data_IF_873957262663
#
_entry.id   IF_873957262663
#
_cell.length_a   1.000
_cell.length_b   1.000
_cell.length_c   1.000
_cell.angle_alpha   90.00
_cell.angle_beta   90.00
_cell.angle_gamma   90.00
#
_symmetry.space_group_name_H-M   'P 1'
#
loop_
_entity.id
_entity.type
_entity.pdbx_description
1 polymer ?
#
# COMPACT_ATOMS: atom_id res chain seq x y z
N UNK A 1 -5.74 6.66 -15.93
CA UNK A 1 -6.87 6.64 -14.69
C UNK A 1 -6.12 7.17 -13.44
N UNK A 2 -5.26 6.22 -13.10
CA UNK A 2 -4.13 6.67 -11.99
C UNK A 2 -3.67 7.93 -12.01
N UNK A 3 -3.22 8.95 -13.19
CA UNK A 3 -2.76 9.77 -13.70
C UNK A 3 -3.54 11.16 -13.29
N UNK A 4 -4.74 10.72 -13.04
CA UNK A 4 -5.67 11.92 -13.14
C UNK A 4 -5.37 12.36 -11.29
N UNK A 5 -5.33 11.32 -10.38
CA UNK A 5 -5.35 12.05 -9.43
C UNK A 5 -3.83 11.96 -8.36
N UNK A 6 -2.72 11.74 -9.65
CA UNK A 6 -1.09 12.48 -9.00
C UNK A 6 -0.63 10.84 -7.95
N UNK A 7 -1.31 9.81 -8.30
CA UNK A 7 -0.74 8.43 -7.90
C UNK A 7 -0.67 7.93 -8.62
N UNK A 8 0.70 6.99 -9.10
CA UNK A 8 0.93 5.80 -10.23
C UNK A 8 0.58 4.49 -9.89
N UNK A 9 0.49 4.27 -10.99
CA UNK A 9 0.09 2.42 -10.79
C UNK A 9 0.47 1.76 -9.31
N UNK A 10 2.26 2.14 -9.53
CA UNK A 10 2.78 1.43 -8.72
C UNK A 10 2.74 1.81 -7.31
N UNK A 11 2.85 3.10 -7.16
CA UNK A 11 2.23 4.03 -5.88
C UNK A 11 1.26 3.51 -5.53
N UNK A 12 -0.17 3.03 -6.23
CA UNK A 12 -1.14 2.16 -5.48
C UNK A 12 -0.52 1.19 -5.06
N UNK A 13 0.27 -0.05 -5.43
CA UNK A 13 0.26 -0.96 -5.41
C UNK A 13 1.47 -1.25 -4.00
N UNK A 14 1.90 -0.23 -4.16
CA UNK A 14 2.67 -0.01 -3.13
C UNK A 14 1.53 0.48 -1.69
N UNK A 15 0.95 1.10 -1.56
CA UNK A 15 -0.08 1.37 -0.72
C UNK A 15 -0.60 0.10 -0.25
N UNK A 16 -1.24 -0.79 -1.30
CA UNK A 16 -1.62 -2.28 -1.13
C UNK A 16 -1.04 -3.28 -0.47
N UNK A 17 0.37 -3.57 -0.93
CA UNK A 17 1.17 -4.15 0.07
C UNK A 17 1.56 -3.67 1.08
N UNK A 18 2.07 -2.33 2.16
CA UNK A 18 2.22 -2.03 3.08
C UNK A 18 0.80 -2.37 4.15
N UNK A 19 -0.01 -1.96 3.61
CA UNK A 19 -0.90 -2.01 4.30
C UNK A 19 -1.26 -3.71 4.31
N UNK A 20 -1.38 -4.33 3.39
CA UNK A 20 -1.89 -5.80 3.74
C UNK A 20 -0.92 -6.47 4.65
N UNK A 21 0.33 -6.21 4.91
CA UNK A 21 1.39 -6.95 5.30
C UNK A 21 1.53 -6.34 7.10
N UNK A 22 0.71 -4.98 7.23
CA UNK A 22 0.12 -5.01 8.23
C UNK A 22 -1.16 -5.91 9.10
N UNK A 23 -1.88 -6.05 8.27
CA UNK A 23 -3.01 -6.55 8.30
C UNK A 23 -2.24 -8.62 8.10
N UNK A 24 -0.99 -8.92 8.02
CA UNK A 24 -1.13 -10.33 7.73
C UNK A 24 -1.72 -10.88 6.88
N UNK A 25 -2.32 -10.80 5.63
CA UNK A 25 -2.76 -10.70 4.73
C UNK A 25 -1.70 -11.92 3.66
N UNK A 26 -1.73 -13.20 4.03
CA UNK A 26 -0.56 -13.99 3.39
C UNK A 26 -0.94 -13.60 1.81
N UNK A 27 -2.52 -13.57 1.19
CA UNK A 27 -2.69 -13.63 -0.31
C UNK A 27 -2.45 -12.59 -0.67
N UNK A 28 -2.92 -11.33 0.09
CA UNK A 28 -2.99 -10.26 -0.61
C UNK A 28 -1.38 -9.29 -0.64
N UNK A 29 -0.54 -10.13 0.07
CA UNK A 29 0.87 -9.38 0.37
C UNK A 29 1.61 -10.53 -1.16
N UNK A 30 1.51 -11.56 -1.15
CA UNK A 30 2.28 -12.29 -2.12
C UNK A 30 1.57 -12.23 -3.07
N UNK A 31 0.36 -11.62 -3.58
CA UNK A 31 -0.28 -11.64 -5.28
C UNK A 31 0.01 -9.89 -5.36
N UNK A 32 -0.01 -8.94 -4.63
CA UNK A 32 -0.41 -7.96 -4.68
C UNK A 32 1.30 -7.41 -5.15
N UNK A 33 2.47 -8.26 -4.50
CA UNK A 33 3.64 -8.31 -4.09
C UNK A 33 4.03 -8.59 -5.77
N UNK A 34 3.69 -9.22 -6.22
CA UNK A 34 4.13 -9.87 -7.58
C UNK A 34 3.85 -8.00 -8.86
N UNK A 35 2.35 -8.34 -8.41
CA UNK A 35 2.06 -6.81 -9.32
C UNK A 35 3.07 -5.72 -8.90
N UNK A 36 2.93 -5.13 -7.82
CA UNK A 36 3.69 -4.04 -7.58
C UNK A 36 5.63 -4.40 -8.17
N UNK A 37 6.08 -5.54 -8.02
CA UNK A 37 7.56 -5.97 -8.49
C UNK A 37 7.29 -5.50 -10.03
N UNK A 38 6.49 -5.83 -10.79
CA UNK A 38 6.25 -5.49 -12.24
C UNK A 38 6.12 -3.98 -12.69
N UNK A 39 5.23 -3.72 -11.86
CA UNK A 39 4.88 -2.14 -11.82
C UNK A 39 6.02 -0.87 -11.88
N UNK A 40 6.78 -1.70 -10.75
CA UNK A 40 7.93 -0.96 -10.58
C UNK A 40 9.32 -0.80 -10.94
N UNK A 41 8.88 -2.33 -11.37
CA UNK A 41 10.30 -2.69 -12.53
C UNK A 41 11.13 -3.04 -11.55
N UNK A 42 10.96 -3.18 -10.15
CA UNK A 42 12.05 -3.40 -9.08
C UNK A 42 11.67 -4.23 -8.37
N UNK A 43 12.38 -5.57 -8.16
CA UNK A 43 12.51 -6.65 -7.86
C UNK A 43 12.20 -7.29 -6.06
N UNK A 44 13.26 -5.88 -5.64
CA UNK A 44 12.98 -6.07 -4.14
C UNK A 44 12.18 -5.42 -3.32
N UNK A 45 11.47 -4.01 -3.73
CA UNK A 45 10.63 -3.17 -3.25
C UNK A 45 9.47 -3.34 -2.32
N UNK A 46 8.92 -5.00 -3.34
CA UNK A 46 7.76 -5.36 -2.09
C UNK A 46 8.38 -6.42 -1.12
N UNK A 47 9.58 -6.44 -1.37
CA UNK A 47 9.91 -7.27 0.61
C UNK A 47 10.30 -6.45 1.14
N UNK A 48 10.75 -5.41 0.95
CA UNK A 48 10.85 -4.26 1.89
C UNK A 48 9.86 -3.78 2.70
N UNK A 49 8.47 -3.77 1.63
CA UNK A 49 7.53 -2.73 2.36
C UNK A 49 6.76 -3.95 3.30
N UNK A 50 6.73 -5.18 2.38
CA UNK A 50 6.25 -6.48 3.26
C UNK A 50 6.59 -6.20 4.64
N UNK A 51 8.20 -6.46 4.88
CA UNK A 51 8.79 -6.84 6.28
C UNK A 51 8.86 -5.44 6.89
N UNK A 52 9.03 -4.08 6.29
CA UNK A 52 9.37 -3.05 7.63
C UNK A 52 9.21 -1.43 6.21
N UNK A 53 8.11 -1.48 6.15
CA UNK A 53 8.45 -0.01 5.16
C UNK A 53 8.64 0.83 5.47
N UNK A 54 8.79 1.38 6.77
CA UNK A 54 9.72 2.42 7.53
C UNK A 54 10.91 2.55 6.94
N UNK A 55 11.57 1.21 6.41
CA UNK A 55 12.92 0.78 5.78
C UNK A 55 13.31 0.64 4.81
N UNK A 56 12.08 0.79 3.78
CA UNK A 56 12.36 0.74 2.07
C UNK A 56 12.73 1.75 2.10
N UNK A 57 13.59 1.70 0.52
CA UNK A 57 13.54 2.50 -0.23
C UNK A 57 12.59 3.53 -1.24
N UNK A 58 11.94 4.25 -0.82
CA UNK A 58 11.06 4.95 -1.43
C UNK A 58 10.99 6.53 -1.20
N UNK A 59 10.73 7.25 -2.26
CA UNK A 59 11.23 8.82 -1.52
C UNK A 59 10.20 9.49 -0.53
N UNK A 60 10.42 10.59 -0.13
CA UNK A 60 9.79 11.16 1.17
C UNK A 60 8.52 11.25 0.70
N UNK A 61 7.91 12.04 -0.08
CA UNK A 61 6.73 11.87 -1.12
C UNK A 61 6.01 10.34 -1.08
N UNK A 62 6.88 9.53 -0.96
CA UNK A 62 6.17 8.32 -0.86
C UNK A 62 5.62 7.44 0.73
N UNK A 63 6.89 8.00 1.20
CA UNK A 63 6.62 7.58 2.87
C UNK A 63 5.90 8.29 3.48
N UNK A 64 5.43 9.76 2.95
CA UNK A 64 4.09 10.09 3.43
C UNK A 64 2.79 9.72 2.99
N UNK A 65 3.25 8.93 2.17
CA UNK A 65 1.79 8.25 1.73
C UNK A 65 1.54 7.31 2.46
N UNK A 66 2.50 6.08 2.64
CA UNK A 66 2.73 4.86 3.43
C UNK A 66 2.41 4.81 4.81
N UNK A 67 2.85 5.86 5.36
CA UNK A 67 2.85 6.37 6.56
C UNK A 67 0.99 6.63 6.81
N UNK A 68 0.75 7.59 5.80
CA UNK A 68 -0.75 8.07 6.00
C UNK A 68 -1.59 6.80 6.03
N UNK A 69 -1.57 5.95 4.45
CA UNK A 69 -2.13 4.73 4.33
C UNK A 69 -2.64 3.68 5.65
N UNK A 70 -0.81 3.41 6.09
CA UNK A 70 -1.15 2.36 7.14
C UNK A 70 -2.01 3.08 8.52
N UNK A 71 -1.47 4.35 8.76
CA UNK A 71 -2.52 4.98 9.92
C UNK A 71 -4.25 4.81 9.37
N UNK A 72 -4.61 4.97 8.53
CA UNK A 72 -5.78 4.51 8.21
C UNK A 72 -6.21 3.27 7.91
N UNK A 73 -5.68 1.80 7.81
CA UNK A 73 -5.92 0.66 7.91
C UNK A 73 -5.50 0.52 9.64
N UNK A 74 -4.82 0.88 10.16
CA UNK A 74 -4.65 0.18 11.51
C UNK A 74 -5.61 1.48 12.73
N UNK A 75 -5.25 2.58 12.35
CA UNK A 75 -6.11 3.41 13.74
C UNK A 75 -6.54 4.58 12.71
N UNK A 76 -7.36 4.76 12.42
CA UNK A 76 -8.35 5.74 11.44
C UNK A 76 -9.05 6.56 12.43
N UNK A 77 -9.18 6.20 13.30
CA UNK A 77 -9.79 6.92 14.59
C UNK A 77 -8.97 7.52 15.14
N UNK A 78 -7.17 7.64 14.79
CA UNK A 78 -6.80 8.61 15.50
C UNK A 78 -6.15 9.68 13.98
N UNK A 79 -7.06 9.64 13.00
CA UNK A 79 -6.39 10.56 12.02
C UNK A 79 -6.72 12.10 12.50
N UNK A 80 -6.13 12.94 11.77
CA UNK A 80 -6.30 14.30 12.43
C UNK A 80 -5.78 15.42 11.45
N UNK A 81 -6.05 16.26 12.17
CA UNK A 81 -5.68 17.59 10.86
C UNK A 81 -4.31 17.65 10.29
N UNK A 82 -2.96 17.49 11.40
CA UNK A 82 -2.16 16.83 10.91
C UNK A 82 -1.93 16.44 9.95
N UNK A 83 -2.14 14.65 9.90
CA UNK A 83 -1.85 13.93 9.16
C UNK A 83 -2.16 14.50 7.37
N UNK A 84 -3.07 15.36 7.28
CA UNK A 84 -3.36 16.09 5.94
C UNK A 84 -2.55 17.03 5.63
N UNK A 85 -2.04 17.84 6.44
CA UNK A 85 -1.50 18.54 6.54
C UNK A 85 0.15 18.05 5.97
N UNK A 86 0.92 16.61 6.46
CA UNK A 86 1.93 16.45 6.32
C UNK A 86 1.59 15.86 4.72
N UNK A 87 0.59 15.13 4.33
CA UNK A 87 0.06 14.98 3.08
C UNK A 87 0.34 16.05 2.14
N UNK A 88 0.04 17.33 2.14
CA UNK A 88 -0.29 18.49 1.67
C UNK A 88 1.13 19.15 1.20
N UNK A 89 1.71 19.19 2.41
CA UNK A 89 3.60 19.20 2.31
C UNK A 89 4.29 18.68 1.24
N UNK A 90 3.78 17.50 1.32
CA UNK A 90 4.77 16.52 0.33
C UNK A 90 3.80 16.25 -0.92
N UNK A 91 2.79 17.50 -1.25
CA UNK A 91 2.47 17.78 -2.82
C UNK A 91 0.81 16.54 -3.31
N UNK A 92 0.95 16.12 -1.71
CA UNK A 92 -0.82 15.39 -2.25
C UNK A 92 -1.98 16.36 -2.02
N UNK A 93 -2.73 16.30 -2.53
CA UNK A 93 -4.13 17.32 -2.65
C UNK A 93 -5.01 16.42 -1.88
N UNK A 94 -6.56 17.13 -1.21
CA UNK A 94 -7.46 16.54 -0.88
C UNK A 94 -7.95 15.27 -1.21
N UNK A 95 -8.12 15.29 -2.71
CA UNK A 95 -8.41 14.21 -3.32
C UNK A 95 -7.56 13.19 -3.34
N UNK A 96 -6.26 13.22 -3.26
CA UNK A 96 -4.52 11.97 -3.20
C UNK A 96 -5.30 11.41 -1.76
N UNK A 97 -5.50 12.48 -0.53
CA UNK A 97 -5.97 11.88 0.44
C UNK A 97 -7.42 10.81 0.58
N UNK A 98 -7.65 11.12 -0.43
CA UNK A 98 -9.34 10.52 -0.25
C UNK A 98 -8.99 9.15 -1.04
N UNK A 99 -7.99 9.06 -2.07
CA UNK A 99 -7.94 7.97 -2.92
C UNK A 99 -7.33 6.60 -2.12
N UNK A 100 -5.94 7.54 -1.66
CA UNK A 100 -4.87 6.75 -0.83
C UNK A 100 -5.87 5.95 0.53
N UNK A 101 -6.72 6.80 1.30
CA UNK A 101 -7.34 5.98 2.37
C UNK A 101 -8.78 5.47 1.67
N UNK A 102 -9.50 5.67 0.33
CA UNK A 102 -10.06 4.65 -0.05
C UNK A 102 -9.64 3.15 -0.40
N UNK A 103 -8.08 3.23 -1.08
CA UNK A 103 -7.57 1.91 -1.80
C UNK A 103 -7.27 1.18 -0.26
N UNK A 104 -6.45 2.04 1.23
CA UNK A 104 -6.31 1.17 2.51
C UNK A 104 -7.36 0.57 3.01
N UNK A 105 -8.56 1.33 2.79
CA UNK A 105 -9.98 0.85 3.59
C UNK A 105 -10.57 -0.49 2.82
N UNK A 106 -10.18 -0.32 1.15
CA UNK A 106 -10.83 -1.67 0.50
C UNK A 106 -9.75 -2.63 1.01
N UNK A 107 -8.78 -2.58 1.01
CA UNK A 107 -8.03 -3.66 0.92
C UNK A 107 -7.73 -4.33 2.48
N UNK A 108 -8.28 -3.56 3.24
CA UNK A 108 -8.41 -3.63 4.85
C UNK A 108 -9.55 -5.05 4.98
N UNK A 109 -10.35 -4.38 4.17
CA UNK A 109 -11.83 -5.20 4.30
C UNK A 109 -10.99 -6.12 3.56
N UNK A 110 -10.60 -6.72 2.17
CA UNK A 110 -10.10 -8.24 1.61
C UNK A 110 -9.56 -8.54 2.44
N UNK A 111 -8.03 -7.84 3.05
CA UNK A 111 -7.09 -8.89 4.01
C UNK A 111 -7.90 -9.46 4.85
N UNK A 112 -9.22 -8.85 5.66
CA UNK A 112 -9.47 -9.76 6.63
C UNK A 112 -10.41 -10.84 5.81
N UNK A 113 -11.25 -10.88 5.23
CA UNK A 113 -12.01 -11.59 4.01
C UNK A 113 -10.94 -12.78 3.67
N UNK A 114 -9.59 -12.69 3.06
CA UNK A 114 -8.88 -13.33 2.54
C UNK A 114 -8.32 -14.42 3.52
N UNK A 115 -7.91 -13.64 4.72
CA UNK A 115 -7.41 -14.46 6.05
C UNK A 115 -8.36 -15.56 6.61
N UNK A 116 -9.50 -14.57 7.06
CA UNK A 116 -10.67 -15.68 7.69
C UNK A 116 -11.14 -16.58 6.76
N UNK A 117 -11.20 -16.71 5.09
CA UNK A 117 -11.47 -18.05 4.19
C UNK A 117 -10.03 -18.65 3.96
N UNK A 118 -9.27 -18.27 4.51
CA UNK A 118 -7.70 -18.86 3.77
C UNK A 118 -7.40 -19.05 2.93
N UNK A 119 -7.20 -17.77 2.58
CA UNK A 119 -7.02 -17.89 0.82
C UNK A 119 -5.65 -18.14 0.51
N UNK A 120 -5.27 -18.76 -0.63
CA UNK A 120 -4.21 -18.75 -0.70
C UNK A 120 -3.90 -18.12 -1.84
N UNK A 121 -1.84 -17.78 -1.99
CA UNK A 121 -1.92 -17.39 -3.47
C UNK A 121 -1.60 -18.07 -4.45
N UNK A 122 -1.53 -17.87 -5.51
CA UNK A 122 -1.13 -18.94 -7.03
C UNK A 122 0.46 -18.91 -6.39
N UNK A 123 1.06 -20.20 -6.96
CA UNK A 123 2.25 -20.10 -6.53
C UNK A 123 3.52 -19.43 -7.31
N UNK A 124 2.88 -19.29 -8.61
CA UNK A 124 3.59 -18.43 -9.89
C UNK A 124 3.84 -16.93 -9.18
N UNK A 125 3.14 -16.47 -8.27
CA UNK A 125 2.98 -14.95 -7.37
C UNK A 125 4.60 -15.05 -7.03
N UNK A 126 5.11 -15.79 -6.46
CA UNK A 126 6.22 -15.98 -5.63
C UNK A 126 7.16 -15.75 -6.33
N UNK A 127 7.28 -15.67 -7.35
CA UNK A 127 8.25 -15.54 -8.68
C UNK A 127 8.20 -14.40 -9.32
N UNK A 128 7.15 -13.84 -9.46
CA UNK A 128 6.81 -13.12 -11.00
C UNK A 128 7.15 -11.86 -10.63
N UNK A 129 8.17 -10.96 -11.86
CA UNK A 129 8.87 -10.00 -11.25
C UNK A 129 10.06 -10.08 -10.53
N UNK A 130 10.69 -11.08 -10.28
CA UNK A 130 11.61 -11.32 -9.22
C UNK A 130 13.15 -10.72 -10.16
#
# INVERSE_FOLDING_TARGET
METECGLTKAELEMIVVATSAQNNCLYCVVSHGAVLRIRAKDPVLSDQLAINFKKSKVSKKQMAMLNFAVKVAKESDHINDEDFKILQDHGFDIEDAWRIASVASFFAMSNRLANTFSMLPNTEFYNMGR
#
